data_IF_358329985722
#
_entry.id   IF_358329985722
#
_cell.length_a   1.000
_cell.length_b   1.000
_cell.length_c   1.000
_cell.angle_alpha   90.00
_cell.angle_beta   90.00
_cell.angle_gamma   90.00
#
_symmetry.space_group_name_H-M   'P 1'
#
loop_
_entity.id
_entity.type
_entity.pdbx_description
1 polymer ?
#
# COMPACT_ATOMS: atom_id res chain seq x y z
N UNK A 1 33.78 0.10 -32.70
CA UNK A 1 33.76 1.01 -31.72
C UNK A 1 33.50 2.68 -32.04
N UNK A 2 34.82 3.33 -32.18
CA UNK A 2 35.74 4.60 -32.00
C UNK A 2 35.02 4.97 -33.81
N UNK A 3 34.97 4.28 -34.41
CA UNK A 3 35.04 5.13 -36.24
C UNK A 3 33.55 5.62 -35.97
N UNK A 4 32.35 4.66 -35.32
CA UNK A 4 30.91 4.95 -36.16
C UNK A 4 30.06 6.10 -35.08
N UNK A 5 31.43 5.73 -34.04
CA UNK A 5 30.83 7.18 -33.09
C UNK A 5 31.60 8.37 -33.50
N UNK A 6 32.58 8.39 -34.05
CA UNK A 6 32.82 9.50 -34.97
C UNK A 6 32.29 10.06 -36.32
N UNK A 7 31.82 9.61 -36.49
CA UNK A 7 30.34 9.87 -37.67
C UNK A 7 29.30 10.39 -37.21
N UNK A 8 28.66 9.96 -35.98
CA UNK A 8 27.47 10.25 -35.53
C UNK A 8 27.67 11.55 -34.29
N UNK A 9 28.86 12.00 -34.13
CA UNK A 9 29.59 12.93 -33.22
C UNK A 9 29.43 12.67 -31.60
N UNK A 10 29.90 13.55 -30.86
CA UNK A 10 30.56 12.55 -29.49
C UNK A 10 28.91 12.06 -28.36
N UNK A 11 27.53 13.11 -28.57
CA UNK A 11 26.59 12.70 -27.81
C UNK A 11 26.25 11.26 -28.42
N UNK A 12 25.89 11.09 -29.29
CA UNK A 12 25.52 9.90 -29.73
C UNK A 12 26.48 8.80 -29.48
N UNK A 13 28.02 8.78 -29.68
CA UNK A 13 28.98 7.74 -29.09
C UNK A 13 28.57 7.26 -27.75
N UNK A 14 28.12 8.78 -26.46
CA UNK A 14 27.67 8.22 -25.45
C UNK A 14 26.47 7.11 -25.51
N UNK A 15 25.45 7.57 -25.99
CA UNK A 15 24.13 7.08 -26.02
C UNK A 15 24.33 5.45 -26.72
N UNK A 16 25.39 5.07 -27.47
CA UNK A 16 25.67 3.83 -28.18
C UNK A 16 26.33 3.20 -27.13
N UNK A 17 27.33 3.16 -25.97
CA UNK A 17 28.00 3.08 -25.25
C UNK A 17 27.03 2.18 -24.04
N UNK A 18 26.06 3.08 -23.56
CA UNK A 18 25.02 2.92 -22.87
C UNK A 18 23.88 1.49 -23.23
N UNK A 19 23.98 1.46 -24.88
CA UNK A 19 22.94 0.79 -25.50
C UNK A 19 23.76 -0.65 -25.20
N UNK A 20 24.82 -0.33 -25.76
CA UNK A 20 25.61 -1.82 -25.81
C UNK A 20 26.12 -2.40 -24.45
N UNK A 21 26.36 -1.76 -23.38
CA UNK A 21 26.33 -1.97 -22.18
C UNK A 21 24.85 -3.03 -21.91
N UNK A 22 23.89 -2.29 -22.33
CA UNK A 22 22.18 -2.74 -22.06
C UNK A 22 22.23 -4.35 -23.13
N UNK A 23 22.61 -4.22 -24.04
CA UNK A 23 22.87 -5.37 -25.05
C UNK A 23 23.93 -6.27 -24.62
N UNK A 24 24.51 -6.26 -23.77
CA UNK A 24 25.47 -7.29 -22.97
C UNK A 24 25.04 -8.01 -21.97
N UNK A 25 24.05 -6.65 -21.20
CA UNK A 25 23.74 -7.55 -19.88
C UNK A 25 22.26 -8.33 -20.04
N UNK A 26 21.76 -7.89 -21.33
CA UNK A 26 20.40 -8.78 -21.64
C UNK A 26 20.99 -9.92 -22.69
N UNK A 27 21.95 -10.17 -23.31
CA UNK A 27 23.15 -10.93 -23.74
C UNK A 27 23.64 -11.82 -22.52
N UNK A 28 23.58 -11.84 -21.54
CA UNK A 28 24.39 -12.94 -20.54
C UNK A 28 25.50 -12.60 -20.43
N UNK A 29 26.66 -11.55 -21.01
CA UNK A 29 27.73 -11.29 -21.04
C UNK A 29 28.41 -10.80 -19.93
N UNK A 30 26.70 -9.89 -19.30
CA UNK A 30 27.35 -8.98 -17.91
C UNK A 30 26.40 -9.54 -17.12
N UNK A 31 26.60 -9.45 -16.05
CA UNK A 31 25.60 -9.54 -14.59
C UNK A 31 25.02 -7.92 -14.71
N UNK A 32 23.44 -8.07 -14.72
CA UNK A 32 23.10 -6.78 -14.57
C UNK A 32 21.10 -7.63 -14.33
N UNK A 33 20.36 -6.84 -14.67
CA UNK A 33 19.09 -7.10 -14.56
C UNK A 33 18.73 -6.76 -16.25
N UNK A 34 18.16 -7.96 -16.26
CA UNK A 34 17.64 -7.71 -17.96
C UNK A 34 16.31 -7.21 -18.24
N UNK A 35 16.65 -6.44 -19.75
CA UNK A 35 15.48 -5.89 -19.98
C UNK A 35 13.87 -6.52 -19.79
N UNK A 36 14.09 -7.54 -19.88
CA UNK A 36 12.60 -8.60 -19.70
C UNK A 36 12.43 -8.89 -17.90
N UNK A 37 13.29 -9.28 -17.29
CA UNK A 37 13.24 -9.38 -15.68
C UNK A 37 12.84 -7.35 -15.46
N UNK A 38 13.48 -6.80 -15.96
CA UNK A 38 13.00 -5.95 -15.66
C UNK A 38 11.56 -5.37 -15.71
N UNK A 39 11.10 -5.83 -16.68
CA UNK A 39 9.44 -5.36 -17.79
C UNK A 39 8.54 -6.48 -16.78
N UNK A 40 8.95 -7.66 -16.13
CA UNK A 40 7.75 -8.75 -15.19
C UNK A 40 8.45 -8.32 -14.00
N UNK A 41 9.39 -8.04 -13.79
CA UNK A 41 8.94 -6.95 -11.88
C UNK A 41 8.27 -5.94 -12.07
N UNK A 42 7.85 -4.91 -12.99
CA UNK A 42 6.97 -3.91 -13.29
C UNK A 42 5.62 -4.52 -13.37
N UNK A 43 5.36 -5.51 -14.50
CA UNK A 43 4.32 -6.15 -14.47
C UNK A 43 3.90 -6.53 -13.19
N UNK A 44 4.55 -7.33 -12.54
CA UNK A 44 3.99 -8.20 -11.13
C UNK A 44 3.97 -7.00 -9.59
N UNK A 45 4.42 -5.97 -10.25
CA UNK A 45 4.19 -4.82 -9.31
C UNK A 45 2.94 -4.06 -9.13
N UNK A 46 2.66 -4.02 -11.03
CA UNK A 46 1.17 -3.25 -11.13
C UNK A 46 0.45 -4.44 -10.62
N UNK A 47 0.12 -6.06 -10.82
CA UNK A 47 -0.71 -6.74 -10.45
C UNK A 47 -0.53 -6.69 -8.81
N UNK A 48 0.47 -6.52 -7.90
CA UNK A 48 0.28 -6.72 -6.43
C UNK A 48 -0.33 -5.35 -6.05
N UNK A 49 -0.76 -4.16 -6.80
CA UNK A 49 -0.72 -3.35 -6.11
C UNK A 49 -2.13 -3.16 -5.78
N UNK A 50 -2.83 -3.51 -6.68
CA UNK A 50 -4.41 -3.65 -6.47
C UNK A 50 -4.60 -4.38 -5.00
N UNK A 51 -4.42 -5.40 -5.04
CA UNK A 51 -4.52 -6.74 -3.84
C UNK A 51 -3.83 -6.34 -2.70
N UNK A 52 -2.74 -5.60 -2.72
CA UNK A 52 -1.81 -5.25 -1.59
C UNK A 52 -3.06 -4.11 -1.02
N UNK A 53 -3.41 -3.07 -1.75
CA UNK A 53 -4.54 -1.78 -1.51
C UNK A 53 -5.66 -2.64 -0.59
N UNK A 54 -6.01 -3.37 -1.33
CA UNK A 54 -7.56 -4.30 -0.85
C UNK A 54 -7.33 -4.55 0.41
N UNK A 55 -6.24 -5.73 0.62
CA UNK A 55 -5.67 -6.50 1.70
C UNK A 55 -5.34 -5.26 3.09
N UNK A 56 -5.34 -4.20 2.80
CA UNK A 56 -4.75 -2.81 3.85
C UNK A 56 -6.81 -2.54 4.56
N UNK A 57 -7.31 -2.74 3.40
CA UNK A 57 -9.15 -2.07 3.64
C UNK A 57 -9.04 -3.17 4.46
N UNK A 58 -9.24 -4.37 4.25
CA UNK A 58 -9.51 -5.78 5.05
C UNK A 58 -9.08 -5.92 6.13
N UNK A 59 -7.58 -5.67 6.37
CA UNK A 59 -7.40 -5.93 7.56
C UNK A 59 -7.71 -4.47 8.45
N UNK A 60 -7.98 -3.35 8.08
CA UNK A 60 -8.46 -2.73 9.05
C UNK A 60 -10.05 -2.47 9.15
N UNK A 61 -10.78 -3.23 8.83
CA UNK A 61 -12.29 -3.26 9.05
C UNK A 61 -12.56 -3.45 10.26
N UNK A 62 -11.92 -5.15 10.94
CA UNK A 62 -12.22 -5.06 12.14
C UNK A 62 -11.62 -4.43 13.27
N UNK A 63 -11.00 -3.61 13.00
CA UNK A 63 -10.63 -2.41 14.10
C UNK A 63 -11.49 -1.19 13.98
N UNK A 64 -12.41 -1.03 13.05
CA UNK A 64 -13.37 -0.05 12.93
C UNK A 64 -14.40 -0.62 13.31
N UNK A 65 -15.01 -1.97 13.42
CA UNK A 65 -16.19 -2.79 13.89
C UNK A 65 -16.03 -3.12 15.13
N UNK A 66 -15.18 -3.47 15.85
CA UNK A 66 -14.45 -3.28 17.56
C UNK A 66 -14.96 -2.12 18.14
N UNK A 67 -14.68 -0.86 17.33
CA UNK A 67 -14.93 0.57 18.22
C UNK A 67 -16.28 0.89 18.29
N UNK A 68 -16.87 0.45 17.15
CA UNK A 68 -18.27 0.71 17.31
C UNK A 68 -19.32 -0.18 17.64
N UNK A 69 -18.35 -1.26 17.93
CA UNK A 69 -19.27 -2.58 19.14
C UNK A 69 -19.03 -2.11 20.54
N UNK A 70 -17.74 -1.30 20.92
CA UNK A 70 -17.97 -0.72 22.46
C UNK A 70 -18.41 0.54 22.29
N UNK A 71 -18.55 1.56 21.32
CA UNK A 71 -19.13 2.79 21.62
C UNK A 71 -20.53 2.46 21.65
N UNK A 72 -21.47 1.09 21.21
CA UNK A 72 -22.63 1.00 21.59
C UNK A 72 -23.03 0.43 22.60
N UNK A 73 -21.97 -0.26 23.26
CA UNK A 73 -22.34 -0.95 24.63
C UNK A 73 -22.27 -0.25 25.29
N UNK A 74 -21.43 0.39 25.76
CA UNK A 74 -20.87 2.27 26.46
C UNK A 74 -22.19 3.08 26.29
N UNK A 75 -23.28 2.98 25.47
CA UNK A 75 -23.76 3.90 25.11
C UNK A 75 -25.30 3.21 25.74
N UNK A 76 -25.46 1.86 25.55
CA UNK A 76 -26.50 0.87 26.05
C UNK A 76 -26.21 1.16 27.55
N UNK A 77 -24.91 0.64 28.24
CA UNK A 77 -25.03 1.09 29.66
C UNK A 77 -25.78 2.31 29.95
N UNK A 78 -25.01 3.08 29.61
CA UNK A 78 -24.95 4.54 30.15
C UNK A 78 -26.46 4.69 29.78
N UNK A 79 -27.06 4.51 29.34
CA UNK A 79 -29.03 4.52 28.92
C UNK A 79 -29.90 3.81 29.83
N UNK A 80 -28.95 2.59 30.21
CA UNK A 80 -29.68 1.40 31.40
C UNK A 80 -29.17 2.01 32.60
N UNK A 81 -28.15 3.19 32.95
CA UNK A 81 -28.26 3.88 34.64
C UNK A 81 -29.56 4.94 34.56
N UNK A 82 -29.32 5.62 33.75
CA UNK A 82 -30.22 6.94 33.59
C UNK A 82 -31.20 6.41 33.60
N UNK A 83 -32.26 5.39 33.25
CA UNK A 83 -33.66 4.52 33.63
C UNK A 83 -33.71 4.25 34.68
N UNK A 84 -32.36 3.31 35.22
CA UNK A 84 -32.47 3.08 36.58
C UNK A 84 -32.01 3.86 38.39
N UNK A 85 -31.67 4.99 37.71
CA UNK A 85 -31.57 6.36 38.52
C UNK A 85 -32.97 7.16 38.69
N UNK A 86 -34.10 7.11 37.88
CA UNK A 86 -35.16 7.53 37.70
C UNK A 86 -36.24 7.02 38.58
N UNK A 87 -36.34 5.51 39.27
CA UNK A 87 -37.04 4.99 40.06
C UNK A 87 -36.75 5.03 41.87
N UNK A 88 -35.27 5.70 41.85
CA UNK A 88 -34.92 6.11 43.36
C UNK A 88 -35.41 7.46 43.73
N UNK A 89 -35.72 8.42 43.34
CA UNK A 89 -36.18 9.60 43.78
C UNK A 89 -37.30 9.59 43.90
N UNK A 90 -38.51 9.33 43.74
CA UNK A 90 -39.67 9.12 44.09
C UNK A 90 -39.83 8.26 45.88
N UNK A 91 -39.15 8.65 46.53
CA UNK A 91 -39.30 7.78 47.93
C UNK A 91 -38.39 8.88 48.88
N UNK A 92 -39.19 9.82 48.89
CA UNK A 92 -38.68 10.65 49.96
C UNK A 92 -39.35 12.23 49.79
N UNK A 93 -40.82 12.05 50.31
CA UNK A 93 -41.77 13.16 50.82
C UNK A 93 -43.14 12.35 51.38
N UNK A 94 -42.99 12.21 52.84
CA UNK A 94 -43.83 11.76 53.66
C UNK A 94 -43.18 11.41 55.22
N UNK A 95 -43.24 12.82 55.84
CA UNK A 95 -43.04 12.61 57.41
C UNK A 95 -43.29 14.32 57.35
#
# INVERSE_FOLDING_TARGET
MKAVAAVLGTGVAKAMRTWVRRAEVDAAQRPGVTSEEAAEIKRLRAENAGPRRANQILKAAPAFFAAELDRSSKRSWRSATHTAGCSESSRSAGS
#
